data_IF_152405887148
#
_entry.id   IF_152405887148
#
_cell.length_a   1.000
_cell.length_b   1.000
_cell.length_c   1.000
_cell.angle_alpha   90.00
_cell.angle_beta   90.00
_cell.angle_gamma   90.00
#
_symmetry.space_group_name_H-M   'P 1'
#
loop_
_entity.id
_entity.type
_entity.pdbx_description
1 polymer ?
#
# COMPACT_ATOMS: atom_id res chain seq x y z
N UNK A 1 10.38 10.36 28.22
CA UNK A 1 10.33 11.12 27.44
C UNK A 1 11.37 12.40 27.85
N UNK A 2 12.17 12.72 27.07
CA UNK A 2 13.30 13.65 26.64
C UNK A 2 13.08 14.25 25.72
N UNK A 3 12.81 15.47 25.31
CA UNK A 3 12.49 16.70 24.07
C UNK A 3 13.42 17.06 23.92
N UNK A 4 14.08 17.17 23.06
CA UNK A 4 15.67 17.60 22.57
C UNK A 4 15.20 18.09 21.67
N UNK A 5 15.14 19.81 21.64
CA UNK A 5 15.27 20.68 20.77
C UNK A 5 16.01 21.22 20.06
N UNK A 6 16.22 20.72 18.98
CA UNK A 6 17.25 21.14 17.50
C UNK A 6 16.65 21.44 16.38
N UNK A 7 16.60 21.99 15.78
CA UNK A 7 16.05 22.89 14.76
C UNK A 7 15.17 21.40 14.16
N UNK A 8 13.58 21.73 13.88
CA UNK A 8 12.55 21.94 13.36
C UNK A 8 12.26 20.36 12.66
N UNK A 9 12.93 19.25 13.02
CA UNK A 9 12.35 17.90 12.25
C UNK A 9 12.15 17.08 13.43
N UNK A 10 10.90 17.33 14.01
CA UNK A 10 10.80 16.00 15.34
C UNK A 10 10.64 14.49 13.94
N UNK A 11 12.41 13.96 14.26
CA UNK A 11 12.52 12.66 13.64
C UNK A 11 11.43 12.14 15.00
N UNK A 12 10.32 11.38 14.67
CA UNK A 12 9.59 10.00 15.81
C UNK A 12 10.37 8.99 15.28
N UNK A 13 11.16 8.90 15.73
CA UNK A 13 11.71 7.41 15.61
C UNK A 13 10.59 6.37 16.66
N UNK A 14 9.78 6.01 16.47
CA UNK A 14 9.58 4.66 16.16
C UNK A 14 9.16 3.01 15.54
N UNK A 15 8.88 2.05 16.19
CA UNK A 15 9.04 1.09 15.58
C UNK A 15 6.91 0.68 15.15
N UNK A 16 6.77 1.10 14.00
CA UNK A 16 5.39 1.22 13.42
C UNK A 16 4.83 -0.26 13.29
N UNK A 17 3.87 -0.95 14.10
CA UNK A 17 3.67 -1.96 14.29
C UNK A 17 2.49 -2.60 12.80
N UNK A 18 2.88 -3.82 11.70
CA UNK A 18 2.48 -3.82 11.03
C UNK A 18 0.70 -3.56 10.95
N UNK A 19 -0.42 -3.84 11.79
CA UNK A 19 -0.90 -3.19 11.91
C UNK A 19 -1.17 -2.01 11.80
N UNK A 20 -1.02 -1.27 12.22
CA UNK A 20 -0.90 0.50 12.30
C UNK A 20 -0.56 1.05 10.55
N UNK A 21 -0.07 0.26 10.24
CA UNK A 21 0.80 0.60 8.48
C UNK A 21 -0.58 -0.08 7.75
N UNK A 22 -1.01 -0.94 7.88
CA UNK A 22 -2.39 -1.57 7.46
C UNK A 22 -3.44 -1.01 7.37
N UNK A 23 -3.24 0.08 8.39
CA UNK A 23 -5.10 0.77 8.86
C UNK A 23 -4.54 2.28 7.93
N UNK A 24 -3.04 2.63 7.85
CA UNK A 24 -3.31 3.92 7.00
C UNK A 24 -3.55 3.73 5.42
N UNK A 25 -2.45 2.47 4.66
CA UNK A 25 -3.13 2.05 3.64
C UNK A 25 -4.57 1.29 3.48
N UNK A 26 -5.08 1.24 4.19
CA UNK A 26 -6.70 1.05 3.86
C UNK A 26 -7.25 2.22 3.54
N UNK A 27 -6.60 3.39 4.53
CA UNK A 27 -7.53 5.02 4.24
C UNK A 27 -7.07 5.31 3.36
N UNK A 28 -5.85 5.31 2.69
CA UNK A 28 -5.30 5.96 1.56
C UNK A 28 -6.05 5.18 0.89
N UNK A 29 -6.41 3.67 0.50
CA UNK A 29 -7.09 3.26 -0.62
C UNK A 29 -8.74 3.69 -0.96
N UNK A 30 -9.22 3.82 0.15
CA UNK A 30 -10.66 4.46 0.38
C UNK A 30 -10.67 5.85 -0.30
N UNK A 31 -9.66 6.66 0.08
CA UNK A 31 -9.36 7.98 -0.48
C UNK A 31 -9.42 7.68 -2.41
N UNK A 32 -8.60 6.71 -2.15
CA UNK A 32 -7.79 6.71 -3.86
C UNK A 32 -9.54 6.33 -4.72
N UNK A 33 -9.84 5.23 -3.61
CA UNK A 33 -10.77 5.01 -4.66
C UNK A 33 -12.15 5.97 -4.87
N UNK A 34 -12.50 7.07 -3.62
CA UNK A 34 -13.74 7.93 -3.51
C UNK A 34 -13.36 8.82 -4.65
N UNK A 35 -12.17 9.08 -4.62
CA UNK A 35 -11.71 10.10 -5.87
C UNK A 35 -11.64 9.77 -7.31
N UNK A 36 -10.65 8.40 -7.58
CA UNK A 36 -10.03 8.71 -8.67
C UNK A 36 -10.94 7.30 -9.16
N UNK A 37 -12.14 6.30 -8.34
CA UNK A 37 -11.70 4.87 -9.18
C UNK A 37 -13.84 4.74 -9.53
N UNK A 38 -13.69 4.50 -10.99
CA UNK A 38 -15.19 3.86 -10.90
C UNK A 38 -15.50 3.06 -9.85
N UNK A 39 -17.01 3.11 -10.05
CA UNK A 39 -17.84 2.31 -8.84
C UNK A 39 -17.25 0.45 -9.38
N UNK A 40 -17.33 0.39 -10.39
CA UNK A 40 -17.22 -0.98 -10.79
C UNK A 40 -15.95 -1.55 -10.44
N UNK A 41 -14.59 -0.63 -10.16
CA UNK A 41 -13.63 -1.03 -9.96
C UNK A 41 -13.57 -1.35 -8.06
N UNK A 42 -14.55 -1.10 -7.67
CA UNK A 42 -14.21 -1.19 -5.75
C UNK A 42 -14.01 -2.24 -5.39
N UNK A 43 -13.10 -2.13 -4.61
CA UNK A 43 -11.98 -3.58 -3.15
C UNK A 43 -12.73 -3.71 -2.96
N UNK A 44 -13.49 -5.34 -2.50
CA UNK A 44 -14.02 -5.90 -1.55
C UNK A 44 -12.78 -5.54 -0.28
N UNK A 45 -13.27 -6.40 0.88
CA UNK A 45 -12.21 -6.51 2.24
C UNK A 45 -11.09 -7.30 1.97
N UNK A 46 -11.03 -8.48 1.57
CA UNK A 46 -9.92 -9.69 0.95
C UNK A 46 -9.11 -8.51 -0.38
N UNK A 47 -9.49 -8.37 -1.19
CA UNK A 47 -8.81 -7.34 -2.21
C UNK A 47 -8.29 -6.17 -1.85
N UNK A 48 -8.79 -5.53 -1.04
CA UNK A 48 -7.94 -4.38 -0.06
C UNK A 48 -6.78 -5.05 0.35
N UNK A 49 -6.51 -5.91 1.47
CA UNK A 49 -6.05 -6.59 2.42
C UNK A 49 -5.27 -7.12 1.11
N UNK A 50 -4.75 -7.61 0.11
CA UNK A 50 -4.03 -8.17 -1.21
C UNK A 50 -3.11 -7.16 -1.59
N UNK A 51 -4.21 -6.19 -1.96
CA UNK A 51 -3.77 -5.07 -2.20
C UNK A 51 -3.00 -3.84 -1.71
N UNK A 52 -2.69 -4.30 -0.32
CA UNK A 52 -1.68 -3.53 0.99
C UNK A 52 -0.68 -4.62 0.68
N UNK A 53 -0.93 -5.89 0.78
CA UNK A 53 0.45 -6.88 0.30
C UNK A 53 1.53 -6.41 -0.71
N UNK A 54 0.74 -6.03 -1.77
CA UNK A 54 1.64 -5.64 -3.17
C UNK A 54 1.94 -4.53 -2.90
N UNK A 55 1.21 -2.95 -2.47
CA UNK A 55 2.14 -1.95 -2.01
C UNK A 55 3.55 -2.33 -1.04
N UNK A 56 3.61 -2.91 -0.16
CA UNK A 56 4.47 -2.89 0.85
C UNK A 56 5.83 -3.69 -0.12
N UNK A 57 5.00 -4.96 -0.95
CA UNK A 57 6.34 -5.71 -1.52
C UNK A 57 6.73 -4.58 -2.49
N UNK A 58 6.27 -3.60 -3.33
CA UNK A 58 6.60 -2.93 -4.84
C UNK A 58 7.77 -1.91 -3.87
N UNK A 59 6.79 -1.27 -2.97
CA UNK A 59 7.77 0.12 -2.15
C UNK A 59 8.80 -0.79 -1.43
N UNK A 60 8.71 -1.61 -0.72
CA UNK A 60 10.42 -2.43 -0.77
C UNK A 60 11.02 -3.21 -2.09
N UNK A 61 10.82 -3.29 -3.04
CA UNK A 61 11.70 -3.33 -4.09
C UNK A 61 11.47 -5.26 -4.35
N UNK A 62 10.87 -5.92 -3.91
CA UNK A 62 10.82 -7.51 -3.33
C UNK A 62 9.86 -8.01 -4.75
N UNK A 63 10.80 -9.11 -4.68
CA UNK A 63 10.07 -10.13 -6.02
C UNK A 63 8.77 -10.83 -5.79
N UNK A 64 8.39 -11.05 -6.61
CA UNK A 64 6.62 -11.56 -6.53
C UNK A 64 7.24 -12.89 -5.48
N UNK A 65 6.17 -13.36 -4.75
CA UNK A 65 6.59 -14.62 -4.38
C UNK A 65 7.95 -15.27 -3.74
N UNK A 66 9.17 -14.40 -3.76
CA UNK A 66 9.98 -14.59 -3.14
C UNK A 66 10.03 -14.52 -1.58
N UNK A 67 10.78 -15.58 -0.50
CA UNK A 67 9.99 -15.81 0.77
C UNK A 67 9.96 -14.82 1.18
N UNK A 68 10.32 -13.21 1.38
CA UNK A 68 9.88 -11.91 2.27
C UNK A 68 8.40 -11.94 1.73
N UNK A 69 8.20 -11.60 0.49
CA UNK A 69 6.57 -11.23 0.50
C UNK A 69 6.08 -12.67 0.29
N UNK A 70 6.40 -13.83 0.65
CA UNK A 70 5.46 -14.86 1.01
C UNK A 70 5.28 -14.76 2.41
N UNK A 71 5.65 -14.08 3.48
CA UNK A 71 5.86 -13.76 4.74
C UNK A 71 4.99 -12.37 4.81
N UNK A 72 5.03 -11.58 4.04
CA UNK A 72 3.95 -10.13 3.89
C UNK A 72 2.83 -10.80 3.98
N UNK A 73 2.71 -11.91 2.87
CA UNK A 73 1.29 -12.45 2.32
C UNK A 73 0.76 -13.45 3.31
N UNK A 74 1.54 -14.03 4.03
CA UNK A 74 0.89 -14.43 5.36
C UNK A 74 0.37 -13.98 6.82
N UNK A 75 1.47 -12.69 6.81
CA UNK A 75 1.47 -11.69 8.31
C UNK A 75 0.32 -11.22 8.06
N UNK A 76 -0.25 -10.26 6.50
CA UNK A 76 -0.94 -9.46 6.63
C UNK A 76 -2.23 -10.17 6.14
N UNK A 77 -2.66 -11.18 4.84
CA UNK A 77 -3.32 -11.18 4.05
C UNK A 77 -3.91 -12.57 5.10
N UNK A 78 -3.43 -13.06 6.06
CA UNK A 78 -3.39 -14.61 6.15
C UNK A 78 -3.97 -15.61 5.21
N UNK A 79 -2.75 -15.54 4.40
CA UNK A 79 -3.30 -16.73 3.05
C UNK A 79 -2.91 -17.85 3.66
N UNK A 80 -4.06 -18.85 3.15
CA UNK A 80 -3.52 -19.89 3.72
C UNK A 80 -3.41 -20.81 2.58
N UNK A 81 -3.24 -20.72 1.08
CA UNK A 81 -2.49 -21.48 0.55
C UNK A 81 -2.15 -20.28 -1.13
N UNK A 82 -0.90 -20.61 -1.11
CA UNK A 82 -0.34 -20.06 -2.73
C UNK A 82 -0.95 -19.32 -3.85
N UNK A 83 -1.81 -20.64 -4.06
CA UNK A 83 -2.55 -20.64 -5.05
C UNK A 83 -3.53 -19.46 -4.85
N UNK A 84 -3.87 -19.13 -4.85
CA UNK A 84 -5.15 -17.98 -4.13
C UNK A 84 -4.48 -16.61 -4.42
N UNK A 85 -3.08 -16.40 -4.34
CA UNK A 85 -2.55 -15.15 -4.69
C UNK A 85 -3.11 -14.93 -6.11
N UNK A 86 -2.73 -15.64 -7.01
CA UNK A 86 -2.63 -15.77 -8.49
C UNK A 86 -4.43 -14.80 -8.68
N UNK A 87 -4.79 -15.65 -8.25
CA UNK A 87 -6.74 -15.20 -8.73
C UNK A 87 -6.93 -13.84 -7.73
N UNK A 88 -6.09 -13.12 -6.47
CA UNK A 88 -6.17 -11.89 -6.31
C UNK A 88 -5.68 -10.89 -7.13
N UNK A 89 -4.15 -11.13 -7.72
CA UNK A 89 -3.09 -10.67 -8.66
C UNK A 89 -4.47 -10.05 -9.72
N UNK A 90 -4.67 -11.22 -10.76
CA UNK A 90 -5.72 -11.04 -11.88
C UNK A 90 -6.70 -10.14 -11.53
N UNK A 91 -7.52 -10.48 -10.54
CA UNK A 91 -8.53 -9.24 -10.19
C UNK A 91 -8.00 -8.30 -10.03
N UNK A 92 -7.23 -7.74 -9.45
CA UNK A 92 -6.17 -6.20 -8.97
C UNK A 92 -5.61 -5.80 -10.30
N UNK A 93 -5.03 -6.69 -11.25
CA UNK A 93 -5.10 -6.45 -12.86
C UNK A 93 -6.24 -5.46 -13.81
N UNK A 94 -7.34 -6.79 -13.33
CA UNK A 94 -8.64 -5.99 -14.24
C UNK A 94 -9.23 -4.82 -13.84
N UNK A 95 -8.80 -4.66 -12.33
CA UNK A 95 -9.29 -3.34 -11.84
C UNK A 95 -8.19 -2.03 -11.94
N UNK A 96 -7.24 -2.18 -12.68
CA UNK A 96 -6.42 -1.44 -12.77
C UNK A 96 -5.25 -0.39 -11.63
N UNK A 97 -5.53 -1.38 -10.49
CA UNK A 97 -4.92 -1.20 -9.48
C UNK A 97 -2.84 -0.92 -9.50
N UNK A 98 -2.95 -3.01 -10.13
CA UNK A 98 -1.53 -2.57 -10.30
C UNK A 98 -1.21 -3.78 -12.02
N UNK A 99 -0.16 -3.86 -11.81
CA UNK A 99 0.38 -4.79 -13.07
C UNK A 99 1.46 -5.83 -12.70
N UNK A 100 1.86 -6.75 -13.46
CA UNK A 100 2.96 -7.43 -12.68
C UNK A 100 4.01 -7.72 -14.20
N UNK A 101 5.33 -7.06 -14.01
CA UNK A 101 6.32 -7.58 -14.99
C UNK A 101 6.76 -8.34 -14.73
N UNK A 102 6.55 -9.12 -15.75
CA UNK A 102 7.31 -11.02 -16.18
C UNK A 102 8.21 -11.22 -16.30
N UNK A 103 9.41 -10.07 -17.00
CA UNK A 103 10.57 -10.49 -17.15
C UNK A 103 11.44 -10.12 -15.18
N UNK A 104 10.87 -8.84 -14.70
CA UNK A 104 11.64 -8.63 -13.63
C UNK A 104 11.02 -9.39 -11.92
N UNK A 105 10.15 -9.98 -12.58
CA UNK A 105 9.37 -10.51 -11.22
C UNK A 105 8.70 -9.99 -10.63
N UNK A 106 8.64 -8.07 -10.88
CA UNK A 106 8.10 -7.29 -9.59
C UNK A 106 6.44 -6.61 -10.00
N UNK A 107 5.93 -6.78 -8.95
CA UNK A 107 4.64 -6.19 -8.99
C UNK A 107 4.73 -4.93 -9.13
N UNK A 108 4.27 -4.10 -10.36
CA UNK A 108 3.97 -2.40 -10.05
C UNK A 108 2.77 -2.08 -9.84
N UNK A 109 2.75 -1.23 -8.82
CA UNK A 109 1.57 -0.10 -8.56
C UNK A 109 1.45 0.70 -8.82
N UNK A 110 -0.08 1.57 -8.97
CA UNK A 110 -0.33 3.02 -9.26
C UNK A 110 0.86 3.96 -8.62
N UNK A 111 1.19 4.55 -9.48
CA UNK A 111 2.47 5.97 -8.35
C UNK A 111 1.72 6.51 -7.45
N UNK A 112 0.23 6.31 -7.11
CA UNK A 112 -0.43 7.00 -5.96
C UNK A 112 -0.41 6.33 -4.38
N UNK A 113 0.26 5.23 -5.02
CA UNK A 113 1.03 4.03 -3.82
C UNK A 113 2.27 3.86 -3.66
N UNK A 114 2.81 4.38 -4.45
CA UNK A 114 4.36 4.35 -4.14
C UNK A 114 4.79 5.25 -3.55
N UNK A 115 5.39 5.28 -1.69
CA UNK A 115 6.05 5.71 -0.87
C UNK A 115 7.27 6.38 -1.35
N UNK A 116 7.53 7.67 -1.85
CA UNK A 116 9.02 8.37 -2.12
C UNK A 116 9.78 8.08 -0.84
N UNK A 117 10.16 6.99 -0.14
CA UNK A 117 11.16 6.77 0.77
C UNK A 117 12.18 7.22 0.71
N UNK A 118 12.40 8.09 -0.46
CA UNK A 118 13.50 8.80 -0.43
C UNK A 118 13.28 10.62 0.19
N UNK A 119 13.83 10.81 1.69
CA UNK A 119 14.18 12.00 1.83
C UNK A 119 13.71 13.22 1.61
N UNK A 120 12.33 13.53 2.59
CA UNK A 120 12.12 15.08 3.20
C UNK A 120 10.54 15.42 1.99
N UNK A 121 9.63 15.25 3.13
CA UNK A 121 8.62 15.83 3.01
C UNK A 121 7.54 15.36 1.79
N UNK A 122 6.64 14.31 2.39
CA UNK A 122 5.57 14.07 1.38
C UNK A 122 4.56 14.68 1.82
N UNK A 123 4.35 15.96 1.64
CA UNK A 123 3.11 16.51 1.36
C UNK A 123 2.07 16.65 0.88
N UNK A 124 0.87 16.51 1.62
CA UNK A 124 -0.65 16.25 1.15
C UNK A 124 -1.47 17.40 1.31
N UNK A 125 -1.66 18.13 0.56
CA UNK A 125 -2.19 19.35 0.61
C UNK A 125 -4.10 19.26 0.02
N UNK A 126 -4.67 19.18 0.98
CA UNK A 126 -5.93 19.03 0.77
C UNK A 126 -6.87 19.93 0.74
N UNK A 127 -7.58 21.22 -0.15
CA UNK A 127 -8.34 21.90 0.04
C UNK A 127 -9.71 21.72 0.02
N UNK A 128 -10.50 21.93 1.20
CA UNK A 128 -12.23 21.57 1.05
C UNK A 128 -12.76 22.86 0.77
N UNK A 129 -13.31 23.10 -0.18
CA UNK A 129 -14.82 24.27 -0.63
C UNK A 129 -15.32 23.78 -0.26
N UNK A 130 -16.62 23.93 0.56
CA UNK A 130 -17.70 23.67 1.26
C UNK A 130 -18.54 25.29 0.52
N UNK A 131 -19.47 24.79 -0.38
CA UNK A 131 -20.39 26.03 -1.21
C UNK A 131 -21.66 25.57 0.35
N UNK A 132 -21.92 27.00 0.73
CA UNK A 132 -22.44 27.14 1.71
C UNK A 132 -23.77 27.56 0.86
#
# INVERSE_FOLDING_TARGET
MKLVKEDKKTLIEGKIESSEIVEYLSKLIDYYIAIFAPQDTWLTKRERMFLICCIIIANKDLRYLSGESKHIYKEIFNISRMSDIAGYLERLKEKHFLDYNKKTKKIQIQPFFLLDLDQNDLEINIHFKFNS
#
